data_IF_040232712998
#
_entry.id   IF_040232712998
#
_cell.length_a   1.000
_cell.length_b   1.000
_cell.length_c   1.000
_cell.angle_alpha   90.00
_cell.angle_beta   90.00
_cell.angle_gamma   90.00
#
_symmetry.space_group_name_H-M   'P 1'
#
loop_
_entity.id
_entity.type
_entity.pdbx_description
1 polymer ?
#
# COMPACT_ATOMS: atom_id res chain seq x y z
N UNK A 1 13.35 -4.32 -15.65
CA UNK A 1 12.28 -3.24 -15.04
C UNK A 1 11.69 -4.00 -14.15
N UNK A 2 11.52 -3.45 -12.93
CA UNK A 2 10.31 -4.08 -11.84
C UNK A 2 9.40 -3.50 -12.45
N UNK A 3 8.14 -4.20 -12.55
CA UNK A 3 7.12 -4.37 -12.60
C UNK A 3 5.86 -4.03 -11.78
N UNK A 4 5.26 -3.14 -11.93
CA UNK A 4 4.30 -2.82 -10.86
C UNK A 4 2.94 -3.25 -11.56
N UNK A 5 2.27 -4.14 -10.64
CA UNK A 5 1.44 -5.16 -11.33
C UNK A 5 -0.29 -4.79 -11.00
N UNK A 6 -1.10 -4.71 -11.53
CA UNK A 6 -2.52 -4.40 -10.68
C UNK A 6 -3.53 -5.28 -10.52
N UNK A 7 -3.90 -6.47 -9.69
CA UNK A 7 -4.78 -7.77 -9.54
C UNK A 7 -5.96 -7.24 -9.09
N UNK A 8 -6.59 -7.69 -9.81
CA UNK A 8 -8.14 -7.71 -9.06
C UNK A 8 -8.24 -9.05 -8.18
N UNK A 9 -8.62 -8.70 -6.57
CA UNK A 9 -8.45 -9.55 -5.66
C UNK A 9 -6.84 -9.44 -4.84
N UNK A 10 -6.05 -9.02 -5.29
CA UNK A 10 -4.69 -8.69 -4.44
C UNK A 10 -4.70 -6.68 -4.21
N UNK A 11 -4.49 -6.57 -2.76
CA UNK A 11 -5.02 -4.89 -2.26
C UNK A 11 -6.12 -4.37 -2.66
N UNK A 12 -7.46 -4.99 -3.24
CA UNK A 12 -8.58 -4.18 -3.83
C UNK A 12 -8.58 -3.64 -5.51
N UNK A 13 -7.01 -4.20 -5.63
CA UNK A 13 -6.88 -3.68 -7.04
C UNK A 13 -6.00 -2.76 -7.29
N UNK A 14 -4.88 -2.00 -5.81
CA UNK A 14 -4.18 -1.09 -5.98
C UNK A 14 -2.93 -1.53 -6.49
N UNK A 15 -2.02 -0.55 -7.26
CA UNK A 15 -0.71 -0.86 -7.66
C UNK A 15 0.31 -1.26 -6.65
N UNK A 16 1.24 -2.63 -6.96
CA UNK A 16 2.12 -3.16 -5.94
C UNK A 16 3.35 -3.81 -6.77
N UNK A 17 3.54 -4.03 -6.70
CA UNK A 17 5.26 -4.40 -6.92
C UNK A 17 5.29 -5.52 -6.78
N UNK A 18 4.93 -6.56 -8.23
CA UNK A 18 5.32 -7.95 -8.57
C UNK A 18 5.51 -9.12 -8.16
N UNK A 19 4.65 -9.92 -7.90
CA UNK A 19 5.43 -10.79 -7.01
C UNK A 19 5.09 -11.12 -5.17
N UNK A 20 4.87 -9.65 -4.89
CA UNK A 20 4.84 -9.39 -3.93
C UNK A 20 3.23 -8.78 -3.28
N UNK A 21 2.58 -8.57 -2.05
CA UNK A 21 1.74 -7.95 -1.79
C UNK A 21 2.07 -6.70 -1.16
N UNK A 22 3.13 -6.05 -1.55
CA UNK A 22 3.77 -4.72 -1.22
C UNK A 22 2.93 -3.50 -1.89
N UNK A 23 1.96 -2.48 -1.26
CA UNK A 23 1.85 -1.67 -2.64
C UNK A 23 2.10 -0.13 -2.93
N UNK A 24 2.12 0.25 -4.09
CA UNK A 24 2.89 1.92 -4.10
C UNK A 24 2.61 2.56 -3.21
N UNK A 25 1.59 2.64 -2.56
CA UNK A 25 1.19 3.68 -1.69
C UNK A 25 1.82 3.44 0.07
N UNK A 26 2.23 1.98 0.05
CA UNK A 26 2.47 1.40 1.31
C UNK A 26 4.19 2.12 1.36
N UNK A 27 4.79 1.42 0.16
CA UNK A 27 6.22 1.98 0.26
C UNK A 27 6.25 3.69 -0.05
N UNK A 28 5.39 4.51 -0.30
CA UNK A 28 5.21 5.75 -0.39
C UNK A 28 5.38 6.46 0.95
N UNK A 29 4.61 5.91 1.72
CA UNK A 29 4.13 6.16 3.61
C UNK A 29 5.32 5.90 4.16
N UNK A 30 5.73 4.61 4.16
CA UNK A 30 7.46 4.37 4.90
C UNK A 30 8.37 5.55 4.31
N UNK A 31 8.83 5.53 3.25
CA UNK A 31 9.48 6.30 2.74
C UNK A 31 9.86 7.44 3.08
N UNK A 32 8.57 8.41 2.56
CA UNK A 32 8.19 9.86 2.22
C UNK A 32 8.06 10.25 3.62
N UNK A 33 6.85 9.52 4.09
CA UNK A 33 6.08 10.28 5.28
C UNK A 33 6.76 9.32 6.29
N UNK A 34 7.32 8.24 6.36
CA UNK A 34 7.76 7.75 7.37
C UNK A 34 9.24 7.91 7.70
N UNK A 35 9.79 8.90 6.85
CA UNK A 35 10.88 9.60 6.75
C UNK A 35 12.28 7.92 7.13
N UNK A 36 11.90 7.27 6.36
CA UNK A 36 12.83 5.56 6.41
C UNK A 36 13.62 6.03 5.43
N UNK A 37 14.53 5.06 5.21
CA UNK A 37 15.98 5.65 4.11
C UNK A 37 15.44 4.80 3.22
N UNK A 38 15.51 4.61 1.82
CA UNK A 38 14.76 3.38 0.52
C UNK A 38 15.40 2.28 1.21
N UNK A 39 16.52 2.15 1.72
CA UNK A 39 17.62 1.29 1.85
C UNK A 39 16.82 0.13 3.21
N UNK A 40 16.75 1.07 4.18
CA UNK A 40 16.04 0.16 5.36
C UNK A 40 14.58 -0.25 4.90
N UNK A 41 14.09 0.69 4.19
CA UNK A 41 12.64 -0.17 3.45
C UNK A 41 12.60 -1.47 2.70
N UNK A 42 13.85 -1.44 1.80
CA UNK A 42 13.53 -2.36 1.08
C UNK A 42 14.51 -3.42 1.59
N UNK A 43 15.08 -3.44 2.71
CA UNK A 43 15.65 -4.48 3.93
C UNK A 43 14.02 -4.98 4.94
N UNK A 44 13.43 -4.38 5.11
CA UNK A 44 12.45 -4.62 5.99
C UNK A 44 11.24 -5.54 5.08
N UNK A 45 10.87 -5.25 3.96
CA UNK A 45 10.07 -5.56 3.27
C UNK A 45 10.71 -6.67 2.23
N UNK A 46 11.53 -6.93 2.10
CA UNK A 46 12.28 -8.17 1.44
C UNK A 46 12.22 -7.87 0.28
N UNK A 47 12.79 -6.71 -0.08
CA UNK A 47 12.38 -6.04 -1.44
C UNK A 47 14.05 -5.63 -2.07
N UNK A 48 14.25 -5.71 -3.24
CA UNK A 48 15.51 -4.83 -3.67
C UNK A 48 15.34 -3.68 -3.57
N UNK A 49 16.14 -2.34 -3.42
CA UNK A 49 16.51 -1.50 -3.88
C UNK A 49 15.98 -0.92 -4.96
N UNK A 50 16.14 -1.62 -6.15
CA UNK A 50 15.61 -1.04 -7.09
C UNK A 50 14.12 -0.90 -6.96
N UNK A 51 13.58 -2.34 -6.89
CA UNK A 51 11.90 -2.25 -6.72
C UNK A 51 11.15 -1.05 -5.51
N UNK A 52 11.83 -0.58 -4.76
CA UNK A 52 11.18 0.73 -3.78
C UNK A 52 11.53 1.80 -4.66
N UNK A 53 12.53 1.91 -5.29
CA UNK A 53 12.76 3.25 -6.79
C UNK A 53 11.87 3.35 -7.60
N UNK A 54 11.16 1.99 -7.70
CA UNK A 54 10.24 1.75 -8.96
C UNK A 54 9.02 2.26 -7.97
N UNK A 55 8.62 1.81 -7.42
CA UNK A 55 7.06 2.30 -6.30
C UNK A 55 7.60 3.47 -6.18
N UNK A 56 8.12 4.07 -5.88
CA UNK A 56 8.63 5.90 -5.79
C UNK A 56 8.65 6.37 -6.77
N UNK A 57 9.05 6.04 -7.87
CA UNK A 57 8.87 6.85 -9.37
C UNK A 57 7.67 6.47 -9.83
N UNK A 58 6.95 5.30 -9.58
CA UNK A 58 5.42 5.03 -10.46
C UNK A 58 4.42 6.24 -9.22
N UNK A 59 4.67 5.46 -8.20
CA UNK A 59 3.81 6.82 -7.15
C UNK A 59 3.53 8.41 -7.94
N UNK A 60 5.37 8.71 -8.05
CA UNK A 60 5.03 10.42 -8.48
C UNK A 60 4.52 10.51 -9.93
N UNK A 61 4.47 8.99 -11.30
CA UNK A 61 4.21 9.48 -12.28
C UNK A 61 2.41 9.47 -12.26
N UNK A 62 2.19 8.80 -11.52
CA UNK A 62 0.27 8.67 -10.84
C UNK A 62 -0.66 9.22 -10.30
N UNK A 63 -0.07 10.65 -9.85
CA UNK A 63 -0.50 11.36 -8.65
C UNK A 63 -2.25 10.85 -8.47
N UNK A 64 -3.08 10.93 -9.57
CA UNK A 64 -4.33 10.93 -9.48
C UNK A 64 -4.76 9.59 -9.10
N UNK A 65 -3.71 8.78 -9.45
CA UNK A 65 -4.35 7.13 -9.21
C UNK A 65 -4.15 7.23 -7.40
N UNK A 66 -2.87 7.64 -7.52
CA UNK A 66 -2.20 7.08 -6.28
C UNK A 66 -3.30 8.03 -4.69
N UNK A 67 -3.94 8.87 -5.10
CA UNK A 67 -4.91 10.16 -4.61
C UNK A 67 -6.32 9.10 -4.32
N UNK A 68 -6.64 8.50 -5.67
CA UNK A 68 -7.72 7.68 -5.36
C UNK A 68 -7.84 6.62 -3.97
N UNK A 69 -6.26 5.51 -4.62
CA UNK A 69 -5.83 4.97 -3.78
C UNK A 69 -6.01 5.02 -2.61
N UNK A 70 -5.58 6.10 -1.77
CA UNK A 70 -5.47 6.85 -0.37
C UNK A 70 -6.76 6.89 -0.09
N UNK A 71 -7.22 7.44 -0.50
CA UNK A 71 -8.79 7.46 -0.42
C UNK A 71 -9.90 6.15 -0.14
N UNK A 72 -9.70 5.23 -0.92
CA UNK A 72 -10.04 3.87 -0.87
C UNK A 72 -9.39 3.29 0.33
N UNK A 73 -8.43 3.41 0.78
CA UNK A 73 -7.73 2.92 2.19
C UNK A 73 -8.40 3.12 3.24
N UNK A 74 -8.30 4.87 3.15
CA UNK A 74 -9.01 5.49 4.47
C UNK A 74 -10.38 5.01 4.93
N UNK A 75 -11.14 4.82 3.33
CA UNK A 75 -12.85 4.22 3.44
C UNK A 75 -12.53 2.80 4.33
N UNK A 76 -11.73 2.27 3.65
CA UNK A 76 -11.67 0.91 4.06
C UNK A 76 -11.01 0.64 5.82
N UNK A 77 -10.26 1.34 6.22
CA UNK A 77 -9.69 1.96 7.56
C UNK A 77 -11.13 2.00 8.47
N UNK A 78 -11.67 3.21 7.81
CA UNK A 78 -12.95 3.28 8.32
C UNK A 78 -13.90 2.58 8.72
N UNK A 79 -14.04 1.97 8.08
CA UNK A 79 -15.50 1.36 7.70
C UNK A 79 -14.89 0.24 8.70
N UNK A 80 -13.87 -0.46 8.68
CA UNK A 80 -13.53 -1.23 9.48
C UNK A 80 -13.93 -0.86 11.67
N UNK A 81 -12.99 0.29 11.55
CA UNK A 81 -13.23 0.61 12.65
C UNK A 81 -14.22 0.76 13.12
N UNK A 82 -15.38 1.57 12.67
CA UNK A 82 -17.06 1.01 12.80
C UNK A 82 -17.45 0.07 13.34
N UNK A 83 -17.11 -0.84 12.61
CA UNK A 83 -17.17 -2.46 13.12
C UNK A 83 -17.00 -3.09 14.26
N UNK A 84 -15.61 -2.72 14.12
CA UNK A 84 -15.06 -3.00 15.35
C UNK A 84 -15.68 -2.38 16.48
N UNK A 85 -15.69 -1.63 16.78
CA UNK A 85 -16.31 -0.57 17.59
C UNK A 85 -17.88 -1.27 18.25
N UNK A 86 -18.13 -2.01 17.59
CA UNK A 86 -19.89 -2.40 17.44
C UNK A 86 -19.26 -4.14 18.72
N UNK A 87 -19.37 -4.17 20.01
CA UNK A 87 -19.40 -5.79 20.58
C UNK A 87 -20.19 -6.66 19.63
N UNK A 88 -19.48 -7.87 19.10
CA UNK A 88 -20.53 -8.82 18.10
C UNK A 88 -21.70 -9.61 19.19
N UNK A 89 -22.82 -9.51 18.71
CA UNK A 89 -24.17 -9.80 19.36
C UNK A 89 -23.92 -10.81 20.59
N UNK A 90 -23.95 -11.31 21.34
CA UNK A 90 -23.75 -12.22 22.04
C UNK A 90 -24.39 -13.84 21.30
N UNK A 91 -23.96 -14.49 21.41
CA UNK A 91 -23.94 -15.97 20.60
C UNK A 91 -25.16 -16.39 21.50
N UNK A 92 -26.39 -16.78 21.09
CA UNK A 92 -27.54 -17.44 21.49
C UNK A 92 -27.38 -18.73 21.98
#
# INVERSE_FOLDING_TARGET
>A
MVEIVRTEGCLGGNPRIEGTRVGVLHVYELVVEGNNPPADVADQLELSLAEVYSALAYYHEHPDEMRSVRRDEERSKAALAERSLSPPEPAK
#
